data_IF_368912494675
#
_entry.id   IF_368912494675
#
_cell.length_a   1.000
_cell.length_b   1.000
_cell.length_c   1.000
_cell.angle_alpha   90.00
_cell.angle_beta   90.00
_cell.angle_gamma   90.00
#
_symmetry.space_group_name_H-M   'P 1'
#
loop_
_entity.id
_entity.type
_entity.pdbx_description
1 polymer ?
#
# COMPACT_ATOMS: atom_id res chain seq x y z
N UNK A 1 -10.92 -11.86 -9.32
CA UNK A 1 -9.67 -12.16 -8.69
C UNK A 1 -10.44 -11.39 -7.04
N UNK A 2 -10.30 -12.20 -5.98
CA UNK A 2 -10.33 -11.40 -5.33
C UNK A 2 -9.94 -9.75 -4.89
N UNK A 3 -10.63 -9.29 -4.11
CA UNK A 3 -10.48 -7.57 -3.64
C UNK A 3 -9.05 -7.55 -3.32
N UNK A 4 -8.20 -8.43 -2.16
CA UNK A 4 -7.30 -8.41 -1.73
C UNK A 4 -6.26 -8.11 -2.79
N UNK A 5 -5.97 -9.08 -3.72
CA UNK A 5 -5.28 -9.40 -5.03
C UNK A 5 -4.77 -8.05 -5.66
N UNK A 6 -6.14 -7.09 -6.08
CA UNK A 6 -5.70 -5.90 -6.42
C UNK A 6 -5.47 -5.10 -5.78
N UNK A 7 -5.88 -4.76 -4.45
CA UNK A 7 -5.30 -4.40 -3.32
C UNK A 7 -4.18 -3.78 -2.83
N UNK A 8 -3.58 -4.94 -3.02
CA UNK A 8 -1.91 -5.85 -2.97
C UNK A 8 -1.06 -5.31 -4.14
N UNK A 9 -1.50 -5.30 -5.33
CA UNK A 9 -0.50 -4.93 -6.51
C UNK A 9 -1.11 -3.70 -6.44
N UNK A 10 -1.45 -3.07 -6.56
CA UNK A 10 -1.89 -1.37 -5.94
C UNK A 10 -0.79 -0.95 -4.83
N UNK A 11 -1.10 -1.57 -3.97
CA UNK A 11 -0.17 -1.18 -2.82
C UNK A 11 1.32 -1.20 -2.78
N UNK A 12 1.83 -1.96 -3.52
CA UNK A 12 3.36 -2.93 -4.25
C UNK A 12 3.77 -1.89 -5.01
N UNK A 13 3.05 -1.30 -5.91
CA UNK A 13 3.10 -0.23 -7.24
C UNK A 13 3.56 0.83 -6.59
N UNK A 14 3.15 1.03 -5.88
CA UNK A 14 2.72 2.88 -5.55
C UNK A 14 4.30 2.57 -4.45
N UNK A 15 4.04 2.06 -3.62
CA UNK A 15 5.58 1.93 -2.87
C UNK A 15 6.86 2.00 -3.47
N UNK A 16 7.17 0.87 -5.00
CA UNK A 16 7.95 0.78 -5.50
C UNK A 16 7.86 2.47 -6.13
N UNK A 17 6.70 2.53 -7.11
CA UNK A 17 6.84 4.20 -7.31
C UNK A 17 7.95 5.82 -6.56
N UNK A 18 7.25 5.27 -5.23
CA UNK A 18 8.03 5.99 -3.84
C UNK A 18 8.91 5.90 -3.33
N UNK A 19 9.35 4.59 -4.14
CA UNK A 19 11.11 3.77 -3.35
C UNK A 19 10.91 3.71 -1.89
N UNK A 20 9.65 3.17 -1.30
CA UNK A 20 9.30 2.92 -0.31
C UNK A 20 8.83 4.07 1.10
N UNK A 21 8.65 5.22 0.69
CA UNK A 21 8.13 6.42 1.51
C UNK A 21 6.54 6.14 1.76
N UNK A 22 6.18 5.76 2.65
CA UNK A 22 4.57 5.54 2.82
C UNK A 22 4.07 6.33 3.22
N UNK A 23 4.28 7.45 3.11
CA UNK A 23 3.41 8.68 3.14
C UNK A 23 3.23 9.40 2.23
N UNK A 24 3.86 9.31 1.01
CA UNK A 24 3.58 9.98 -0.55
C UNK A 24 2.59 8.78 -0.91
N UNK A 25 3.17 7.46 -0.67
CA UNK A 25 2.13 6.09 -1.19
C UNK A 25 0.99 6.26 -0.59
N UNK A 26 0.48 6.47 0.14
CA UNK A 26 -1.16 6.89 1.02
C UNK A 26 -1.36 8.14 0.16
N UNK A 27 -0.44 8.93 0.32
CA UNK A 27 -1.18 10.07 -0.77
C UNK A 27 -2.05 9.82 -2.21
N UNK A 28 -0.88 9.02 -2.70
CA UNK A 28 -1.04 8.38 -3.96
C UNK A 28 -2.48 7.57 -4.28
N UNK A 29 -2.61 6.78 -3.27
CA UNK A 29 -3.56 5.89 -2.97
C UNK A 29 -5.01 6.62 -2.09
N UNK A 30 -4.58 7.72 -2.43
CA UNK A 30 -6.00 8.80 -1.29
C UNK A 30 -6.58 7.82 -0.12
N UNK A 31 -5.74 7.47 0.58
CA UNK A 31 -5.49 7.03 2.00
C UNK A 31 -4.87 7.28 3.21
N UNK A 32 -5.27 7.37 4.15
CA UNK A 32 -4.05 7.80 5.39
C UNK A 32 -3.62 7.20 5.42
N UNK A 33 -1.85 7.61 5.49
CA UNK A 33 -0.83 6.47 5.78
C UNK A 33 -1.17 5.43 7.09
N UNK A 34 -2.12 6.12 8.51
CA UNK A 34 -2.15 4.84 9.00
C UNK A 34 -3.33 3.50 8.31
N UNK A 35 -3.85 3.86 7.41
CA UNK A 35 -4.75 2.92 6.71
C UNK A 35 -3.77 2.26 6.05
N UNK A 36 -2.89 2.74 5.19
CA UNK A 36 -1.71 1.82 4.08
C UNK A 36 -0.72 1.18 5.10
N UNK A 37 -0.50 1.39 6.57
CA UNK A 37 -0.08 0.33 7.32
C UNK A 37 -1.10 -0.25 7.85
N UNK A 38 -1.76 -0.22 8.20
CA UNK A 38 -2.65 -1.35 8.73
C UNK A 38 -2.90 -2.41 7.42
N UNK A 39 -3.12 -2.31 5.71
CA UNK A 39 -3.49 -2.96 5.07
C UNK A 39 -1.56 -3.81 4.94
N UNK A 40 -0.38 -2.92 4.69
CA UNK A 40 0.34 -3.57 4.68
C UNK A 40 0.79 -4.83 5.44
N UNK A 41 0.46 -4.87 6.68
CA UNK A 41 0.13 -5.79 7.77
C UNK A 41 -0.78 -6.93 7.90
N UNK A 42 -1.74 -6.54 7.36
CA UNK A 42 -3.42 -7.35 6.66
C UNK A 42 -2.92 -8.17 5.65
N UNK A 43 -1.91 -7.72 4.41
CA UNK A 43 -1.49 -8.09 3.44
C UNK A 43 -0.01 -9.55 3.58
N UNK A 44 0.56 -9.01 4.97
CA UNK A 44 1.71 -9.97 5.49
C UNK A 44 2.90 -9.04 4.77
N UNK A 45 2.51 -7.68 4.13
CA UNK A 45 3.95 -7.44 3.40
C UNK A 45 4.98 -6.82 4.51
N UNK A 46 6.03 -7.78 4.24
CA UNK A 46 7.01 -6.45 5.36
C UNK A 46 8.30 -5.91 4.38
N UNK A 47 7.31 -4.73 4.34
CA UNK A 47 8.32 -3.70 3.44
C UNK A 47 8.44 -2.69 4.00
#
# INVERSE_FOLDING_TARGET
MPLDELERRAILKTLELTAGNRSKAAEILGISRRTLIRRIKELGLDI
#
